data_IF_259666647649
#
_entry.id   IF_259666647649
#
_cell.length_a   1.000
_cell.length_b   1.000
_cell.length_c   1.000
_cell.angle_alpha   90.00
_cell.angle_beta   90.00
_cell.angle_gamma   90.00
#
_symmetry.space_group_name_H-M   'P 1'
#
loop_
_entity.id
_entity.type
_entity.pdbx_description
1 polymer ?
#
# COMPACT_ATOMS: atom_id res chain seq x y z
N UNK A 1 -35.30 -26.68 6.18
CA UNK A 1 -33.79 -26.47 6.18
C UNK A 1 -33.41 -25.49 5.53
N UNK A 2 -33.08 -24.27 6.04
CA UNK A 2 -33.00 -23.41 5.17
C UNK A 2 -31.34 -23.04 4.61
N UNK A 3 -31.53 -23.58 4.07
CA UNK A 3 -30.09 -23.15 2.89
C UNK A 3 -30.00 -21.43 2.58
N UNK A 4 -28.44 -21.42 3.10
CA UNK A 4 -27.85 -20.23 3.18
C UNK A 4 -27.11 -20.44 1.73
N UNK A 5 -27.54 -19.18 1.23
CA UNK A 5 -27.14 -18.73 -0.12
C UNK A 5 -25.45 -18.23 0.28
N UNK A 6 -24.32 -18.74 -0.62
CA UNK A 6 -23.19 -18.22 -0.10
C UNK A 6 -23.50 -16.90 -1.05
N UNK A 7 -23.04 -15.97 -0.61
CA UNK A 7 -23.00 -14.21 -1.40
C UNK A 7 -21.65 -14.91 -2.01
N UNK A 8 -21.48 -15.42 -3.51
CA UNK A 8 -20.62 -14.96 -4.18
C UNK A 8 -20.24 -13.48 -4.50
N UNK A 9 -19.92 -12.84 -3.85
CA UNK A 9 -18.96 -11.16 -4.18
C UNK A 9 -17.75 -11.67 -4.92
N UNK A 10 -17.42 -11.59 -6.01
CA UNK A 10 -16.52 -11.64 -6.42
C UNK A 10 -15.38 -11.00 -6.16
N UNK A 11 -14.45 -11.49 -4.92
CA UNK A 11 -13.06 -10.87 -4.55
C UNK A 11 -12.39 -10.77 -5.97
N UNK A 12 -12.48 -9.23 -6.06
CA UNK A 12 -11.51 -8.75 -7.20
C UNK A 12 -9.98 -9.54 -6.29
N UNK A 13 -9.10 -9.95 -7.09
CA UNK A 13 -7.69 -10.06 -6.57
C UNK A 13 -7.02 -9.21 -6.26
N UNK A 14 -6.78 -8.51 -4.88
CA UNK A 14 -5.84 -7.34 -4.47
C UNK A 14 -4.30 -7.71 -4.91
N UNK A 15 -3.63 -8.93 -4.60
CA UNK A 15 -2.54 -9.46 -4.61
C UNK A 15 -2.00 -8.94 -6.28
N UNK A 16 -1.21 -8.05 -5.94
CA UNK A 16 0.16 -7.63 -7.17
C UNK A 16 1.32 -6.45 -6.97
N UNK A 17 1.78 -6.09 -7.88
CA UNK A 17 3.04 -4.66 -7.45
C UNK A 17 2.21 -3.89 -8.01
N UNK A 18 2.33 -2.26 -7.13
CA UNK A 18 1.95 -1.16 -7.24
C UNK A 18 2.61 -0.09 -7.37
N UNK A 19 2.99 0.37 -8.07
CA UNK A 19 3.74 2.06 -8.44
C UNK A 19 2.87 2.86 -8.12
N UNK A 20 3.46 4.41 -7.80
CA UNK A 20 2.46 5.47 -7.12
C UNK A 20 2.43 6.06 -8.50
N UNK A 21 1.60 6.82 -8.58
CA UNK A 21 1.65 7.69 -10.03
C UNK A 21 1.46 9.39 -9.51
N UNK A 22 2.18 10.19 -10.17
CA UNK A 22 1.61 11.53 -9.79
C UNK A 22 1.31 12.28 -11.30
N UNK A 23 0.06 13.51 -11.38
CA UNK A 23 -0.40 12.79 -12.66
C UNK A 23 -0.17 12.60 -13.64
N UNK A 24 -0.79 11.45 -13.71
CA UNK A 24 -0.81 10.46 -14.85
C UNK A 24 0.77 9.26 -15.51
N UNK A 25 2.08 10.10 -14.34
CA UNK A 25 2.84 9.24 -14.68
C UNK A 25 4.02 8.47 -13.54
N UNK A 26 4.48 7.76 -13.64
CA UNK A 26 4.96 7.09 -12.43
C UNK A 26 5.95 8.62 -11.75
N UNK A 27 5.64 8.36 -9.89
CA UNK A 27 6.10 9.41 -9.38
C UNK A 27 7.49 9.24 -9.84
N UNK A 28 8.35 10.97 -9.56
CA UNK A 28 9.82 10.84 -9.85
C UNK A 28 10.17 10.78 -8.24
N UNK A 29 9.27 10.51 -6.99
CA UNK A 29 9.72 9.85 -5.73
C UNK A 29 9.36 8.59 -5.58
N UNK A 30 10.31 7.70 -5.97
CA UNK A 30 9.94 6.21 -6.28
C UNK A 30 8.62 5.97 -5.36
N UNK A 31 8.11 5.31 -4.97
CA UNK A 31 6.97 4.34 -3.93
C UNK A 31 6.54 3.27 -4.62
N UNK A 32 6.38 1.80 -3.93
CA UNK A 32 5.70 0.64 -4.74
C UNK A 32 5.41 -0.21 -3.20
N UNK A 33 4.58 -0.75 -3.66
CA UNK A 33 3.38 -1.71 -2.43
C UNK A 33 3.51 -3.05 -3.36
N UNK A 34 4.23 -3.96 -2.78
CA UNK A 34 3.84 -5.71 -3.68
C UNK A 34 2.99 -6.01 -2.11
N UNK A 35 1.62 -6.48 -2.84
CA UNK A 35 0.51 -7.33 -1.94
C UNK A 35 0.40 -8.49 -2.23
N UNK A 36 0.25 -9.21 -1.29
CA UNK A 36 0.18 -10.58 -1.23
C UNK A 36 -1.23 -10.98 -0.52
N UNK A 37 -2.48 -11.56 -1.32
CA UNK A 37 -3.06 -12.07 -0.16
C UNK A 37 -2.85 -13.60 0.58
N UNK A 38 -3.51 -13.35 1.70
CA UNK A 38 -3.58 -14.18 2.65
C UNK A 38 -4.20 -15.43 2.95
N UNK A 39 -4.18 -16.53 3.11
CA UNK A 39 -5.69 -16.69 3.97
C UNK A 39 -6.63 -15.96 5.23
N UNK A 40 -7.52 -16.39 5.35
CA UNK A 40 -8.48 -15.71 6.22
C UNK A 40 -8.98 -14.38 6.11
N UNK A 41 -8.59 -13.44 4.85
CA UNK A 41 -8.96 -12.57 4.59
C UNK A 41 -8.02 -11.16 5.10
N UNK A 42 -6.40 -11.57 4.81
CA UNK A 42 -5.47 -10.68 5.44
C UNK A 42 -4.65 -10.22 3.83
N UNK A 43 -3.83 -9.69 4.08
CA UNK A 43 -2.43 -9.21 3.32
C UNK A 43 -1.56 -9.02 4.13
N UNK A 44 -0.37 -9.67 2.84
CA UNK A 44 1.04 -8.98 3.18
C UNK A 44 1.21 -7.76 2.39
N UNK A 45 1.95 -6.67 3.07
CA UNK A 45 2.45 -5.43 2.43
C UNK A 45 3.46 -5.44 2.52
N UNK A 46 4.67 -5.54 1.21
CA UNK A 46 5.85 -4.98 1.22
C UNK A 46 6.39 -3.73 0.20
N UNK A 47 6.38 -2.47 0.92
CA UNK A 47 6.57 -1.21 0.83
C UNK A 47 8.03 -0.77 1.04
N UNK A 48 8.16 0.13 -0.02
CA UNK A 48 9.31 0.90 -0.14
C UNK A 48 8.86 2.40 -0.95
N UNK A 49 9.94 3.38 -0.08
CA UNK A 49 9.63 5.06 -0.73
C UNK A 49 10.79 5.66 -0.82
N UNK A 50 10.79 6.44 -1.58
CA UNK A 50 12.40 7.28 -1.91
C UNK A 50 11.81 8.61 -2.00
N UNK A 51 12.32 9.41 -1.22
CA UNK A 51 12.26 10.99 -1.36
C UNK A 51 13.60 11.97 -1.61
N UNK A 52 14.10 11.96 -2.65
CA UNK A 52 15.21 12.54 -2.77
C UNK A 52 15.16 14.36 -2.93
N UNK A 53 15.78 14.71 -1.78
CA UNK A 53 15.88 16.20 -2.05
C UNK A 53 17.38 16.73 -2.74
N UNK A 54 18.29 16.60 -2.02
CA UNK A 54 19.75 16.82 -2.88
C UNK A 54 20.52 15.33 -3.28
N UNK A 55 20.26 14.76 -3.69
CA UNK A 55 21.44 13.55 -4.22
C UNK A 55 22.99 13.48 -4.04
N UNK A 56 23.24 15.16 -4.31
CA UNK A 56 24.76 15.33 -4.61
C UNK A 56 25.33 15.85 -3.28
N UNK A 57 24.12 15.80 -1.73
CA UNK A 57 24.83 16.00 -0.93
C UNK A 57 24.36 14.74 0.01
N UNK A 58 23.96 13.66 -0.17
CA UNK A 58 23.25 12.38 0.53
C UNK A 58 21.77 13.11 0.70
N UNK A 59 20.92 13.99 0.77
CA UNK A 59 20.10 14.53 1.34
C UNK A 59 18.31 13.38 0.70
N UNK A 60 18.67 12.23 1.06
CA UNK A 60 17.97 11.20 0.51
C UNK A 60 17.17 10.15 1.81
N UNK A 61 15.79 10.32 1.68
CA UNK A 61 14.78 9.58 2.81
C UNK A 61 14.44 8.63 2.35
N UNK A 62 14.29 7.53 2.76
CA UNK A 62 14.02 5.83 2.87
C UNK A 62 12.52 5.62 3.51
N UNK A 63 11.77 5.32 3.34
CA UNK A 63 10.37 4.49 4.06
C UNK A 63 9.95 3.28 3.44
N UNK A 64 9.75 2.12 4.26
CA UNK A 64 9.47 1.13 4.13
C UNK A 64 8.35 0.83 4.95
N UNK A 65 7.42 -0.54 4.51
CA UNK A 65 6.32 -0.88 5.21
C UNK A 65 6.49 -2.46 4.88
N UNK A 66 6.89 -2.77 6.38
CA UNK A 66 6.83 -4.19 6.23
C UNK A 66 5.42 -4.98 7.63
N UNK A 67 4.51 -5.62 6.80
CA UNK A 67 3.55 -6.44 7.61
C UNK A 67 2.26 -6.57 7.26
N UNK A 68 1.45 -6.66 8.03
CA UNK A 68 0.35 -8.00 7.38
C UNK A 68 -0.97 -6.85 8.25
N UNK A 69 -1.95 -6.47 7.33
CA UNK A 69 -3.54 -6.08 7.55
C UNK A 69 -4.43 -7.05 7.18
N UNK A 70 -5.42 -6.89 7.65
CA UNK A 70 -6.52 -7.47 7.19
C UNK A 70 -7.28 -6.47 6.24
N UNK A 71 -8.32 -7.46 5.00
CA UNK A 71 -8.90 -6.80 4.37
C UNK A 71 -10.41 -6.78 5.02
N UNK A 72 -10.92 -5.76 4.82
CA UNK A 72 -12.67 -5.18 4.76
C UNK A 72 -13.62 -5.03 3.66
N UNK A 73 -13.11 -6.12 2.46
CA UNK A 73 -13.80 -5.91 1.16
C UNK A 73 -12.97 -5.76 0.30
N UNK A 74 -12.53 -4.40 0.09
CA UNK A 74 -11.62 -3.85 -0.75
C UNK A 74 -10.79 -2.35 -0.13
N UNK A 75 -11.33 -2.55 1.11
CA UNK A 75 -10.00 -2.31 2.24
C UNK A 75 -9.11 -2.30 3.35
N UNK A 76 -8.29 -2.13 3.62
CA UNK A 76 -7.22 -2.27 4.76
C UNK A 76 -7.01 -1.28 5.53
N UNK A 77 -6.99 -1.01 7.14
CA UNK A 77 -6.04 -0.22 7.60
C UNK A 77 -5.09 -1.11 8.05
N UNK A 78 -3.86 -0.29 7.50
CA UNK A 78 -2.46 -1.08 8.44
C UNK A 78 -2.04 0.10 9.70
N UNK A 79 -1.75 -0.44 10.66
CA UNK A 79 -0.74 -0.29 11.80
C UNK A 79 0.06 -1.11 12.17
N UNK A 80 1.08 -0.85 12.82
CA UNK A 80 2.46 -0.70 13.15
C UNK A 80 2.07 -0.91 14.55
N UNK A 81 2.56 -1.98 14.89
CA UNK A 81 2.96 -1.97 16.85
C UNK A 81 3.46 -0.37 17.29
N UNK A 82 3.42 0.35 18.53
CA UNK A 82 4.50 1.14 18.88
C UNK A 82 3.50 2.40 18.91
N UNK A 83 4.26 3.25 19.61
CA UNK A 83 3.71 4.61 19.67
C UNK A 83 3.98 5.70 18.71
N UNK A 84 4.95 5.36 17.99
CA UNK A 84 5.65 6.08 16.68
C UNK A 84 4.95 5.30 15.61
N UNK A 85 4.50 4.18 15.91
CA UNK A 85 4.53 3.23 14.88
C UNK A 85 3.65 4.13 13.19
N UNK A 86 4.07 3.14 11.94
CA UNK A 86 3.41 3.29 10.61
C UNK A 86 2.25 3.55 11.19
N UNK A 87 0.90 4.03 10.36
CA UNK A 87 -0.02 3.58 9.91
C UNK A 87 -0.69 4.25 8.62
N UNK A 88 -1.58 3.72 7.62
CA UNK A 88 -2.24 4.43 6.92
C UNK A 88 -3.20 3.23 6.76
N UNK A 89 -4.43 3.69 5.36
CA UNK A 89 -5.26 3.13 4.58
C UNK A 89 -5.11 2.91 3.53
N UNK A 90 -5.27 1.56 3.53
CA UNK A 90 -5.51 1.14 1.78
C UNK A 90 -7.08 0.83 1.38
N UNK A 91 -6.97 1.00 -0.53
CA UNK A 91 -8.35 1.11 -1.15
C UNK A 91 -8.01 0.68 -2.05
N UNK A 92 -8.45 -0.77 -2.30
CA UNK A 92 -8.18 -1.14 -3.40
C UNK A 92 -9.39 -0.38 -4.49
N UNK A 93 -9.42 -0.84 -6.06
CA UNK A 93 -10.19 -0.49 -7.00
C UNK A 93 -9.34 -1.05 -8.18
N UNK A 94 -9.74 -1.93 -8.34
CA UNK A 94 -9.52 -3.26 -9.76
C UNK A 94 -8.15 -3.07 -9.89
N UNK A 95 -7.58 -2.47 -11.00
CA UNK A 95 -6.16 -2.04 -11.07
C UNK A 95 -5.63 -1.06 -10.30
N UNK A 96 -5.89 -0.36 -9.39
CA UNK A 96 -5.96 0.74 -8.59
C UNK A 96 -5.59 0.31 -7.41
N UNK A 97 -4.83 1.41 -6.72
CA UNK A 97 -5.22 1.88 -5.15
C UNK A 97 -4.23 2.72 -4.56
N UNK A 98 -5.24 2.94 -3.73
CA UNK A 98 -5.45 4.77 -3.13
C UNK A 98 -4.80 4.36 -1.82
N UNK A 99 -3.47 4.87 -1.23
CA UNK A 99 -3.35 4.38 -0.25
C UNK A 99 -3.29 6.69 0.64
N UNK A 100 -3.97 6.35 1.88
CA UNK A 100 -4.03 7.92 2.48
C UNK A 100 -4.00 7.74 3.81
N UNK A 101 -4.05 8.59 4.75
CA UNK A 101 -3.72 8.75 6.04
C UNK A 101 -2.38 8.04 6.67
N UNK A 102 -1.40 8.59 5.78
CA UNK A 102 -0.10 8.24 6.13
C UNK A 102 0.25 8.90 7.17
N UNK A 103 0.54 8.57 8.76
CA UNK A 103 0.64 9.74 9.78
C UNK A 103 2.37 10.35 9.33
N UNK A 104 3.30 9.99 8.28
CA UNK A 104 4.46 10.21 8.15
C UNK A 104 5.54 9.15 9.45
N UNK A 105 5.01 8.67 9.90
CA UNK A 105 6.16 7.46 10.40
C UNK A 105 6.13 5.91 10.17
N UNK A 106 5.56 6.31 8.47
CA UNK A 106 6.08 4.51 7.85
C UNK A 106 7.73 5.07 7.00
N UNK A 107 8.36 5.60 7.14
CA UNK A 107 9.36 5.97 6.99
C UNK A 107 10.45 6.86 7.60
N UNK A 108 11.57 7.46 6.95
CA UNK A 108 12.02 8.77 7.57
C UNK A 108 11.96 10.10 7.06
N UNK A 109 12.31 10.92 7.67
CA UNK A 109 11.98 12.64 7.85
C UNK A 109 11.27 12.75 6.25
N UNK A 110 9.94 12.86 5.60
CA UNK A 110 9.32 13.57 4.86
C UNK A 110 9.08 12.69 3.50
N UNK A 111 9.00 11.25 3.96
CA UNK A 111 9.05 10.31 2.78
C UNK A 111 6.85 10.03 3.65
N UNK A 112 6.31 9.93 2.25
CA UNK A 112 4.94 9.59 2.80
C UNK A 112 4.61 8.55 1.54
N UNK A 113 3.70 7.49 1.82
CA UNK A 113 2.91 6.67 0.91
C UNK A 113 1.45 7.40 0.56
N UNK A 114 1.59 8.22 0.83
CA UNK A 114 0.28 8.80 -0.06
C UNK A 114 0.15 8.93 -0.97
N UNK A 115 -0.86 8.42 -1.74
CA UNK A 115 -1.13 8.62 -3.44
C UNK A 115 -2.02 7.79 -3.97
N UNK A 116 -2.03 8.01 -5.42
CA UNK A 116 -2.86 6.73 -6.11
C UNK A 116 -1.30 5.55 -6.81
N UNK A 117 -1.95 4.84 -7.07
CA UNK A 117 -0.75 3.47 -7.90
C UNK A 117 -1.75 3.25 -8.30
N UNK A 118 -0.92 2.04 -9.24
CA UNK A 118 -1.60 1.30 -9.83
C UNK A 118 -0.93 -0.08 -10.47
N UNK A 119 -0.86 -0.88 -10.11
CA UNK A 119 -1.07 -2.38 -10.65
C UNK A 119 -0.06 -2.38 -11.31
N UNK A 120 1.02 -3.16 -11.75
CA UNK A 120 2.41 -3.64 -12.39
C UNK A 120 1.89 -4.82 -13.13
N UNK A 121 1.74 -5.51 -14.36
CA UNK A 121 1.54 -6.47 -14.68
C UNK A 121 2.80 -6.84 -15.18
N UNK A 122 3.82 -7.73 -14.70
CA UNK A 122 4.49 -8.42 -15.45
C UNK A 122 5.81 -7.13 -14.84
N UNK A 123 7.38 -7.87 -14.60
CA UNK A 123 8.27 -8.13 -15.31
C UNK A 123 8.47 -9.44 -15.78
#
# INVERSE_FOLDING_TARGET
>A
MRGFARAAGGTHPVSGAYVRYFKGKPDKHEASLDVFELDAGRVRLLGSAIWVGNAAIGNVNLGEIDGVARLDGRSAAYKEEGEQACRLNLRFDGDTLRISDDNMQCGGHNVSFDGEYRRVIGK
#
